data_IF_842368025187
#
_entry.id   IF_842368025187
#
_cell.length_a   1.000
_cell.length_b   1.000
_cell.length_c   1.000
_cell.angle_alpha   90.00
_cell.angle_beta   90.00
_cell.angle_gamma   90.00
#
_symmetry.space_group_name_H-M   'P 1'
#
loop_
_entity.id
_entity.type
_entity.pdbx_description
1 polymer ?
#
# COMPACT_ATOMS: atom_id res chain seq x y z
N UNK A 1 1.83 -0.58 18.22
CA UNK A 1 1.15 -0.52 17.47
C UNK A 1 2.04 -1.29 15.88
N UNK A 2 3.41 -1.44 16.25
CA UNK A 2 4.05 -1.93 15.49
C UNK A 2 3.36 -3.62 15.26
N UNK A 3 3.85 -4.06 16.61
CA UNK A 3 2.87 -5.32 16.42
C UNK A 3 1.36 -6.28 16.45
N UNK A 4 0.72 -5.27 16.15
CA UNK A 4 -0.51 -5.06 15.80
C UNK A 4 -0.44 -5.18 14.39
N UNK A 5 0.18 -4.35 13.59
CA UNK A 5 0.32 -4.46 12.23
C UNK A 5 0.58 -5.58 11.47
N UNK A 6 1.71 -6.32 12.39
CA UNK A 6 2.15 -7.20 11.94
C UNK A 6 1.61 -8.97 11.83
N UNK A 7 0.44 -8.22 13.27
CA UNK A 7 -0.43 -9.11 13.03
C UNK A 7 -1.57 -9.36 11.92
N UNK A 8 -1.81 -8.15 10.95
CA UNK A 8 -2.49 -8.68 10.19
C UNK A 8 -2.07 -8.94 9.29
N UNK A 9 -3.04 -10.18 8.37
CA UNK A 9 -2.76 -10.99 7.26
C UNK A 9 -2.25 -9.81 5.54
N UNK A 10 -1.37 -10.33 5.30
CA UNK A 10 -0.82 -9.58 3.73
C UNK A 10 -1.90 -9.68 2.89
N UNK A 11 -2.41 -10.60 2.81
CA UNK A 11 -3.53 -11.33 2.09
C UNK A 11 -4.75 -11.82 2.45
N UNK A 12 -6.12 -11.22 2.12
CA UNK A 12 -6.94 -11.47 3.06
C UNK A 12 -7.86 -12.32 1.58
N UNK A 13 -7.64 -13.78 1.17
CA UNK A 13 -8.01 -13.79 -0.37
C UNK A 13 -9.41 -13.77 -0.16
N UNK A 14 -10.43 -14.30 1.48
CA UNK A 14 -11.93 -14.43 1.06
C UNK A 14 -12.26 -12.56 1.18
N UNK A 15 -11.67 -11.65 2.12
CA UNK A 15 -12.39 -10.76 1.58
C UNK A 15 -12.04 -9.59 0.70
N UNK A 16 -11.25 -10.23 -0.61
CA UNK A 16 -10.92 -9.98 -1.60
C UNK A 16 -12.39 -10.31 -2.52
N UNK A 17 -12.58 -11.57 -2.79
CA UNK A 17 -13.45 -12.60 -3.37
C UNK A 17 -14.74 -11.64 -3.25
N UNK A 18 -15.32 -11.28 -1.64
CA UNK A 18 -16.28 -10.76 -1.17
C UNK A 18 -16.34 -9.65 -1.58
N UNK A 19 -15.32 -8.69 -1.65
CA UNK A 19 -15.43 -7.51 -2.28
C UNK A 19 -15.73 -7.58 -3.92
N UNK A 20 -15.41 -8.58 -4.30
CA UNK A 20 -15.64 -8.88 -5.67
C UNK A 20 -17.21 -9.57 -6.03
N UNK A 21 -17.66 -9.13 -4.84
CA UNK A 21 -19.46 -10.04 -5.43
C UNK A 21 -19.17 -11.58 -5.50
N UNK A 22 -17.96 -12.04 -5.05
CA UNK A 22 -17.93 -13.47 -4.97
C UNK A 22 -17.66 -14.21 -6.19
N UNK A 23 -16.97 -12.71 -7.68
CA UNK A 23 -16.45 -13.32 -8.62
C UNK A 23 -15.32 -13.35 -8.37
N UNK A 24 -14.50 -14.95 -8.47
CA UNK A 24 -14.02 -15.20 -8.69
C UNK A 24 -12.45 -14.28 -9.71
N UNK A 25 -13.19 -14.45 -10.69
CA UNK A 25 -12.19 -14.00 -12.06
C UNK A 25 -12.23 -12.25 -11.56
N UNK A 26 -12.58 -11.98 -11.54
CA UNK A 26 -12.60 -10.10 -11.12
C UNK A 26 -11.71 -9.97 -10.13
N UNK A 27 -11.86 -10.66 -8.60
CA UNK A 27 -11.03 -10.90 -7.66
C UNK A 27 -9.57 -10.71 -8.21
N UNK A 28 -9.29 -12.02 -8.87
CA UNK A 28 -7.98 -12.07 -9.46
C UNK A 28 -7.56 -11.15 -10.28
N UNK A 29 -8.16 -10.38 -10.97
CA UNK A 29 -7.94 -9.85 -11.92
C UNK A 29 -7.53 -8.29 -11.08
N UNK A 30 -8.05 -7.71 -10.26
CA UNK A 30 -8.28 -6.77 -8.96
C UNK A 30 -6.99 -7.13 -8.43
N UNK A 31 -6.47 -8.05 -7.70
CA UNK A 31 -5.24 -8.79 -7.10
C UNK A 31 -4.42 -8.48 -8.44
N UNK A 32 -4.03 -9.03 -9.83
CA UNK A 32 -3.17 -8.82 -10.34
C UNK A 32 -2.74 -7.53 -10.29
N UNK A 33 -3.70 -6.68 -10.85
CA UNK A 33 -3.30 -5.03 -11.23
C UNK A 33 -2.59 -4.46 -10.15
N UNK A 34 -3.22 -4.48 -8.88
CA UNK A 34 -2.65 -4.22 -7.51
C UNK A 34 -1.19 -4.66 -7.78
N UNK A 35 -0.95 -5.97 -7.97
CA UNK A 35 0.38 -6.02 -7.66
C UNK A 35 1.77 -5.79 -8.74
N UNK A 36 1.19 -5.93 -10.09
CA UNK A 36 1.61 -5.05 -10.71
C UNK A 36 2.32 -3.57 -10.43
N UNK A 37 1.51 -2.80 -10.31
CA UNK A 37 1.22 -1.89 -10.01
C UNK A 37 2.32 -1.12 -8.66
N UNK A 38 2.41 -1.84 -7.91
CA UNK A 38 3.26 -2.00 -6.84
C UNK A 38 4.71 -1.25 -6.98
N UNK A 39 5.77 -1.85 -7.92
CA UNK A 39 6.57 -1.14 -8.39
C UNK A 39 7.01 0.04 -8.26
N UNK A 40 6.00 0.69 -9.25
CA UNK A 40 5.96 1.93 -9.70
C UNK A 40 5.08 3.18 -8.83
N UNK A 41 4.39 2.79 -7.45
CA UNK A 41 3.59 3.24 -6.80
C UNK A 41 4.79 3.82 -5.83
N UNK A 42 5.37 2.62 -5.37
CA UNK A 42 6.74 2.78 -4.46
C UNK A 42 8.00 3.49 -4.43
N UNK A 43 8.12 3.57 -6.07
CA UNK A 43 9.15 4.58 -6.43
C UNK A 43 8.59 5.99 -6.44
N UNK A 44 7.72 6.02 -6.62
CA UNK A 44 6.85 7.49 -6.84
C UNK A 44 6.80 8.00 -5.23
N UNK A 45 6.44 7.20 -4.18
CA UNK A 45 5.87 7.50 -2.57
C UNK A 45 7.41 7.32 -2.55
N UNK A 46 8.46 6.70 -2.49
CA UNK A 46 9.77 6.95 -2.18
C UNK A 46 10.89 8.62 -2.45
N UNK A 47 10.00 9.09 -3.55
CA UNK A 47 10.87 9.61 -4.61
C UNK A 47 10.26 11.05 -3.79
N UNK A 48 8.92 11.73 -3.71
CA UNK A 48 7.92 12.18 -3.29
C UNK A 48 8.62 12.34 -1.79
N UNK A 49 8.49 11.25 -0.70
CA UNK A 49 8.98 11.55 0.80
C UNK A 49 10.70 11.97 0.48
N UNK A 50 11.56 11.65 -0.18
CA UNK A 50 12.85 11.70 -0.26
C UNK A 50 13.01 13.30 -0.19
N UNK A 51 11.82 13.84 -1.59
CA UNK A 51 12.40 15.33 -1.83
C UNK A 51 11.31 16.44 -1.00
N UNK A 52 10.68 15.97 0.47
CA UNK A 52 9.74 16.35 1.00
C UNK A 52 8.56 17.18 0.24
N UNK A 53 8.03 16.29 -0.73
CA UNK A 53 6.89 16.80 -1.36
C UNK A 53 5.82 16.21 -0.47
N UNK A 54 4.98 16.65 0.53
CA UNK A 54 4.26 15.39 1.28
C UNK A 54 3.07 15.86 0.68
N UNK A 55 2.40 16.66 0.12
CA UNK A 55 1.00 17.01 -0.69
C UNK A 55 1.12 15.38 -2.05
N UNK A 56 2.36 15.27 -2.71
CA UNK A 56 2.41 14.78 -3.52
C UNK A 56 2.41 13.24 -3.11
N UNK A 57 2.79 12.93 -1.60
CA UNK A 57 2.59 11.67 -0.94
C UNK A 57 1.77 11.53 -0.54
N UNK A 58 1.17 12.43 -0.24
CA UNK A 58 -0.46 12.24 0.37
C UNK A 58 -1.28 12.10 -0.84
N UNK A 59 -1.19 12.50 -2.11
CA UNK A 59 -2.33 11.79 -3.11
C UNK A 59 -1.45 10.71 -3.79
N UNK A 60 0.06 10.28 -3.92
CA UNK A 60 -0.07 8.89 -3.68
C UNK A 60 -0.30 7.91 -3.06
N UNK A 61 -0.26 7.90 -1.67
CA UNK A 61 -0.69 6.99 -0.64
C UNK A 61 -2.09 6.82 -0.66
N UNK A 62 -2.89 8.01 -0.64
CA UNK A 62 -4.56 8.17 -1.22
C UNK A 62 -5.19 7.14 -1.90
N UNK A 63 -4.24 7.36 -3.05
CA UNK A 63 -4.42 6.15 -4.49
C UNK A 63 -4.39 5.01 -3.96
N UNK A 64 -3.36 4.30 -3.37
CA UNK A 64 -2.56 2.77 -3.18
C UNK A 64 -3.78 2.79 -2.07
N UNK A 65 -4.14 3.38 -1.08
CA UNK A 65 -5.16 3.05 -0.17
C UNK A 65 -6.63 2.57 -0.96
N UNK A 66 -6.77 3.91 -2.32
CA UNK A 66 -7.98 3.27 -2.74
C UNK A 66 -7.83 1.98 -3.65
N UNK A 67 -7.13 1.73 -4.00
CA UNK A 67 -6.90 0.24 -4.79
C UNK A 67 -7.14 -0.73 -3.51
N UNK A 68 -6.26 -0.63 -2.41
CA UNK A 68 -6.53 -1.70 -1.47
C UNK A 68 -7.93 -1.58 -1.38
N UNK A 69 -8.91 -0.68 -1.52
CA UNK A 69 -10.31 -1.26 -1.05
C UNK A 69 -11.05 -1.87 -1.67
N UNK A 70 -10.75 -2.34 -2.76
CA UNK A 70 -11.03 -3.15 -3.18
C UNK A 70 -10.42 -4.31 -3.41
N UNK A 71 -9.43 -4.97 -2.72
CA UNK A 71 -8.76 -6.17 -2.93
C UNK A 71 -8.70 -6.08 -1.53
N UNK A 72 -7.61 -7.82 -1.21
CA UNK A 72 -7.73 -8.15 -0.10
C UNK A 72 -6.44 -7.78 0.77
N UNK A 73 -5.73 -7.27 0.42
CA UNK A 73 -4.43 -6.66 0.71
C UNK A 73 -4.58 -5.58 2.09
N UNK A 74 -5.25 -5.87 3.34
CA UNK A 74 -5.32 -6.11 4.39
C UNK A 74 -4.17 -5.24 5.22
N UNK A 75 -3.09 -5.67 5.17
CA UNK A 75 -2.06 -5.27 5.67
C UNK A 75 -1.48 -3.69 5.00
N UNK A 76 -1.60 -3.85 3.91
CA UNK A 76 -1.08 -2.68 3.28
C UNK A 76 -2.40 -1.43 3.21
N UNK A 77 -3.41 -1.79 3.16
CA UNK A 77 -4.57 -1.33 3.40
C UNK A 77 -4.31 -0.36 4.71
N UNK A 78 -4.27 -0.87 5.85
CA UNK A 78 -4.04 -0.98 7.32
C UNK A 78 -2.67 0.26 7.68
N UNK A 79 -1.66 0.04 6.81
CA UNK A 79 -0.94 0.93 6.77
C UNK A 79 -1.06 2.12 5.85
N UNK A 80 -1.70 2.17 4.75
CA UNK A 80 -1.55 3.52 4.26
C UNK A 80 -2.76 4.04 4.24
N UNK A 81 -3.64 3.79 5.33
CA UNK A 81 -4.75 4.42 6.35
C UNK A 81 -3.56 5.32 7.02
N UNK A 82 -3.34 4.79 7.99
CA UNK A 82 -2.22 5.21 8.70
C UNK A 82 -1.37 6.60 8.81
N UNK A 83 -0.98 5.98 7.82
CA UNK A 83 0.31 7.40 6.97
C UNK A 83 -0.59 8.43 6.33
N UNK A 84 -1.54 8.07 5.61
CA UNK A 84 -2.34 9.11 5.41
C UNK A 84 -2.88 10.36 6.48
N UNK A 85 -3.28 9.44 7.21
CA UNK A 85 -3.68 9.94 8.44
C UNK A 85 -2.61 11.18 9.16
N UNK A 86 -1.15 10.47 9.22
CA UNK A 86 -0.48 11.27 9.79
C UNK A 86 0.50 12.37 9.41
N UNK A 87 0.34 11.89 7.57
CA UNK A 87 0.65 13.51 6.74
C UNK A 87 -0.30 14.41 6.62
N UNK A 88 -1.73 14.14 6.91
CA UNK A 88 -2.89 15.45 7.04
C UNK A 88 -2.64 15.94 8.57
N UNK A 89 -2.42 15.36 9.21
CA UNK A 89 -2.25 16.30 10.75
C UNK A 89 -0.85 16.19 10.53
N UNK A 90 -0.05 16.75 10.05
CA UNK A 90 1.60 16.68 9.95
C UNK A 90 1.89 18.23 10.33
N UNK A 91 2.17 18.76 11.08
CA UNK A 91 2.88 20.27 11.63
C UNK A 91 3.98 20.06 11.30
N UNK A 92 4.30 21.10 10.48
CA UNK A 92 5.59 21.59 10.05
C UNK A 92 6.74 21.79 11.21
N UNK A 93 6.74 22.19 12.23
CA UNK A 93 7.18 22.16 13.54
C UNK A 93 7.65 20.90 14.13
N UNK A 94 6.66 19.39 13.92
CA UNK A 94 6.73 18.84 14.64
C UNK A 94 7.51 17.44 14.13
N UNK A 95 9.14 17.50 14.94
CA UNK A 95 10.10 15.87 14.41
C UNK A 95 9.19 14.84 14.85
N UNK A 96 8.39 14.63 15.88
CA UNK A 96 7.93 13.41 15.97
C UNK A 96 6.89 13.22 15.14
N UNK A 97 6.16 13.94 15.01
CA UNK A 97 5.14 13.36 13.40
C UNK A 97 5.98 12.96 12.20
N UNK A 98 6.84 13.43 12.24
CA UNK A 98 7.96 13.27 10.88
C UNK A 98 8.79 11.99 10.71
N UNK A 99 9.17 11.70 12.25
CA UNK A 99 9.61 10.83 12.19
C UNK A 99 8.64 9.41 12.24
N UNK A 100 7.41 9.55 12.77
CA UNK A 100 6.20 8.46 12.26
C UNK A 100 5.64 8.42 11.12
N UNK A 101 6.15 9.16 10.14
CA UNK A 101 5.61 9.47 9.02
C UNK A 101 6.55 8.54 8.24
N UNK A 102 8.07 8.51 8.65
CA UNK A 102 9.29 8.06 8.31
C UNK A 102 8.91 6.83 8.82
N UNK A 103 8.81 6.12 9.78
CA UNK A 103 8.52 5.14 10.05
C UNK A 103 7.24 4.13 9.50
N UNK A 104 6.63 4.61 9.29
CA UNK A 104 5.46 4.31 8.24
C UNK A 104 5.48 3.87 7.03
N UNK A 105 6.50 4.95 6.50
CA UNK A 105 6.73 4.67 4.95
C UNK A 105 7.81 3.45 4.78
N UNK A 106 8.74 3.73 5.94
CA UNK A 106 9.57 1.70 6.40
C UNK A 106 8.39 0.82 6.27
N UNK A 107 7.39 0.66 7.31
CA UNK A 107 6.75 -0.24 7.11
C UNK A 107 5.80 -1.00 5.78
N UNK A 108 5.69 0.30 4.90
CA UNK A 108 5.39 0.39 3.73
C UNK A 108 5.94 -0.09 3.00
N UNK A 109 7.18 0.14 3.07
CA UNK A 109 8.13 -0.62 2.10
C UNK A 109 9.20 -1.98 2.39
N UNK A 110 8.12 -2.42 3.72
CA UNK A 110 8.63 -3.50 3.72
C UNK A 110 7.40 -4.72 3.54
N UNK A 111 6.35 -3.96 3.52
CA UNK A 111 5.02 -4.79 2.94
C UNK A 111 4.90 -4.62 0.88
N UNK A 112 5.47 -3.38 0.58
CA UNK A 112 5.94 -4.07 -0.85
C UNK A 112 6.41 -4.97 -1.06
N UNK A 113 7.65 -4.78 -0.49
CA UNK A 113 8.91 -5.72 -0.82
C UNK A 113 8.04 -7.61 -0.88
N UNK A 114 7.65 -7.53 0.08
CA UNK A 114 7.14 -9.25 0.65
C UNK A 114 6.22 -9.49 -0.26
N UNK A 115 5.29 -8.63 -1.04
CA UNK A 115 4.10 -8.74 -1.72
C UNK A 115 4.61 -9.05 -3.19
N UNK A 116 5.60 -8.00 -3.43
CA UNK A 116 6.32 -8.31 -4.95
C UNK A 116 7.23 -9.36 -5.07
N UNK A 117 7.79 -9.80 -4.00
CA UNK A 117 8.97 -10.85 -4.18
C UNK A 117 8.06 -12.07 -4.12
N UNK A 118 6.56 -11.96 -3.13
CA UNK A 118 5.84 -13.34 -3.09
C UNK A 118 5.09 -13.92 -4.25
N UNK A 119 4.63 -12.40 -5.45
CA UNK A 119 4.25 -12.51 -6.47
C UNK A 119 4.84 -12.45 -7.27
N UNK A 120 6.00 -12.33 -7.70
CA UNK A 120 6.53 -11.98 -8.70
C UNK A 120 6.73 -12.74 -9.65
N UNK A 121 6.07 -14.04 -9.70
CA UNK A 121 5.00 -14.27 -11.28
C UNK A 121 4.51 -13.66 -11.83
N UNK A 122 3.67 -12.50 -11.04
CA UNK A 122 2.52 -11.56 -11.68
C UNK A 122 3.08 -10.73 -12.32
N UNK A 123 4.34 -9.90 -11.61
CA UNK A 123 5.34 -9.39 -12.40
C UNK A 123 5.72 -9.27 -13.42
N UNK A 124 6.23 -10.45 -14.12
CA UNK A 124 7.10 -10.99 -15.19
C UNK A 124 6.22 -11.96 -16.16
N UNK A 125 5.02 -12.28 -15.86
CA UNK A 125 4.33 -12.66 -16.79
C UNK A 125 2.98 -11.73 -17.58
N UNK A 126 2.68 -10.51 -16.61
CA UNK A 126 1.87 -9.90 -17.21
C UNK A 126 2.56 -8.96 -18.09
N UNK A 127 1.82 -9.04 -18.92
CA UNK A 127 2.39 -8.19 -20.49
C UNK A 127 2.36 -6.91 -20.94
N UNK A 128 0.55 -7.41 -20.83
CA UNK A 128 -0.61 -6.12 -21.15
C UNK A 128 -1.58 -6.11 -20.90
N UNK A 129 -2.02 -5.03 -20.18
CA UNK A 129 -3.06 -4.76 -19.86
C UNK A 129 -3.83 -3.52 -20.26
#
# INVERSE_FOLDING_TARGET
MQDFIEKIPSVDWALGLQLATGKSKLAKELFTMLIVSLPKEQQLINLAFKNNKLQQLREYIHKLRGGCCYTGFSKLKHITKHLEQEIITYSQTSQTQLDQIANYIALLNKEINFLTAKYSNLLTTNVVY
#
